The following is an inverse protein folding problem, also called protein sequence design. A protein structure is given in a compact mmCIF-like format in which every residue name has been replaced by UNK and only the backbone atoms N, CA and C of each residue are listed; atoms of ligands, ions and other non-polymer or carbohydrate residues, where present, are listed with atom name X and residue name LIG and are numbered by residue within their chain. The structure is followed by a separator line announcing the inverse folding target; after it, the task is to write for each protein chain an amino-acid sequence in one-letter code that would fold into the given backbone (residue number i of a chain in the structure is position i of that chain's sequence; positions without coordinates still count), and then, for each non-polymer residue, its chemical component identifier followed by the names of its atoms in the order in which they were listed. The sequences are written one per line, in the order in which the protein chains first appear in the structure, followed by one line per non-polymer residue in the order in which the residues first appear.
data_IF_651567677141
#
_entry.id   IF_651567677141
#
_cell.length_a   1.000
_cell.length_b   1.000
_cell.length_c   1.000
_cell.angle_alpha   90.00
_cell.angle_beta   90.00
_cell.angle_gamma   90.00
#
_symmetry.space_group_name_H-M   'P 1'
#
loop_
_entity.id
_entity.type
_entity.pdbx_description
1 polymer ?
#
# COMPACT_ATOMS: atom_id res chain seq x y z
N UNK A 1 16.18 21.11 11.04
CA UNK A 1 14.84 20.74 11.46
C UNK A 1 14.85 21.05 13.13
N UNK A 2 13.87 22.04 14.18
CA UNK A 2 14.00 22.11 15.52
C UNK A 2 13.49 20.62 15.89
N UNK A 3 14.33 20.04 16.18
CA UNK A 3 13.97 18.73 17.00
C UNK A 3 12.62 19.41 18.23
N UNK A 4 11.64 18.06 17.78
CA UNK A 4 10.33 18.76 18.50
C UNK A 4 9.23 17.58 18.48
N UNK A 5 8.40 17.28 19.14
CA UNK A 5 7.33 16.74 19.06
C UNK A 5 6.48 17.24 17.91
N UNK A 6 5.69 16.29 16.95
CA UNK A 6 5.22 16.74 16.25
C UNK A 6 3.60 17.94 16.76
N UNK A 7 3.48 18.84 16.89
CA UNK A 7 2.53 20.42 16.55
C UNK A 7 1.32 20.32 15.82
N UNK A 8 0.36 20.37 16.18
CA UNK A 8 -0.92 20.28 15.32
C UNK A 8 -0.61 21.20 14.40
N UNK A 9 -1.22 20.90 13.35
CA UNK A 9 -0.64 21.98 11.96
C UNK A 9 -2.48 22.71 11.53
N UNK A 10 -1.59 24.00 11.65
CA UNK A 10 -2.56 25.01 11.13
C UNK A 10 -3.33 24.70 9.82
N UNK A 11 -4.72 24.87 9.89
CA UNK A 11 -5.22 24.62 8.40
C UNK A 11 -4.97 26.00 7.62
N UNK A 12 -3.80 25.97 6.44
CA UNK A 12 -3.57 27.38 6.02
C UNK A 12 -4.19 27.32 4.94
N UNK A 13 -4.91 26.32 4.27
CA UNK A 13 -5.95 26.01 3.10
C UNK A 13 -7.12 26.23 3.65
N UNK A 14 -7.64 26.91 2.31
CA UNK A 14 -9.10 27.63 3.13
C UNK A 14 -10.28 26.33 2.58
N UNK A 15 -11.35 25.96 3.17
CA UNK A 15 -12.12 25.32 3.72
C UNK A 15 -12.90 25.12 2.51
N UNK A 16 -12.49 25.40 1.05
CA UNK A 16 -13.99 25.99 0.11
C UNK A 16 -14.01 24.75 -0.89
N UNK A 17 -15.08 24.90 -1.98
CA UNK A 17 -15.39 23.44 -2.32
C UNK A 17 -14.24 23.29 -3.89
N UNK A 18 -13.73 24.47 -4.18
CA UNK A 18 -12.38 24.67 -5.38
C UNK A 18 -11.50 23.96 -4.67
N UNK A 19 -10.91 23.97 -3.62
CA UNK A 19 -9.66 23.06 -2.95
C UNK A 19 -10.08 21.59 -2.52
N UNK A 20 -11.60 21.43 -2.21
CA UNK A 20 -11.67 19.83 -2.61
C UNK A 20 -12.01 19.24 -3.76
N UNK A 21 -12.40 20.04 -4.82
CA UNK A 21 -12.58 19.57 -6.19
C UNK A 21 -10.81 19.30 -6.72
N UNK A 22 -9.81 20.26 -6.52
CA UNK A 22 -8.40 19.81 -6.26
C UNK A 22 -7.96 18.44 -5.87
N UNK A 23 -8.12 18.53 -5.01
CA UNK A 23 -8.09 17.15 -3.88
C UNK A 23 -8.77 15.59 -4.04
N UNK A 24 -10.13 16.23 -4.44
CA UNK A 24 -10.78 14.71 -4.53
C UNK A 24 -10.43 13.65 -5.27
N UNK A 25 -9.75 13.59 -6.49
CA UNK A 25 -9.63 12.47 -7.04
C UNK A 25 -8.23 11.78 -6.74
N UNK A 26 -7.32 12.90 -5.84
CA UNK A 26 -6.15 12.16 -5.41
C UNK A 26 -6.51 11.72 -4.43
N UNK A 27 -7.23 12.28 -3.54
CA UNK A 27 -7.50 11.40 -2.18
C UNK A 27 -8.65 10.36 -2.10
N UNK A 28 -9.12 9.80 -3.49
CA UNK A 28 -10.69 9.39 -3.51
C UNK A 28 -9.13 7.51 -3.91
N UNK A 29 -8.27 8.27 -5.15
CA UNK A 29 -6.86 7.20 -5.29
C UNK A 29 -6.46 6.74 -4.21
N UNK A 30 -5.59 7.68 -3.36
CA UNK A 30 -4.80 7.16 -2.05
C UNK A 30 -5.77 6.19 -1.12
N UNK A 31 -7.55 6.56 -1.57
CA UNK A 31 -8.32 6.21 -0.13
C UNK A 31 -8.40 4.49 -0.73
N UNK A 32 -8.27 4.34 -1.82
CA UNK A 32 -8.68 2.77 -2.65
C UNK A 32 -7.55 1.78 -2.71
N UNK A 33 -6.28 2.78 -3.27
CA UNK A 33 -4.97 2.04 -2.78
C UNK A 33 -5.24 1.41 -1.24
N UNK A 34 -4.92 2.67 -0.26
CA UNK A 34 -4.37 1.80 1.22
C UNK A 34 -5.50 1.34 1.35
N UNK A 35 -7.36 1.04 1.11
CA UNK A 35 -7.94 -0.11 2.04
C UNK A 35 -7.67 -1.55 1.20
N UNK A 36 -7.11 -0.99 -0.11
CA UNK A 36 -6.27 -2.03 -0.80
C UNK A 36 -5.31 -3.31 -0.09
N UNK A 37 -4.45 -2.13 0.12
CA UNK A 37 -2.98 -2.77 0.86
C UNK A 37 -3.56 -3.05 1.93
N UNK A 38 -4.31 -2.18 2.90
CA UNK A 38 -4.74 -2.75 4.05
C UNK A 38 -5.57 -4.05 4.58
N UNK A 39 -6.27 -4.44 3.18
CA UNK A 39 -7.25 -5.89 3.13
C UNK A 39 -6.30 -6.90 2.76
N UNK A 40 -5.47 -6.85 1.88
CA UNK A 40 -4.46 -7.53 1.69
C UNK A 40 -3.55 -8.24 2.77
N UNK A 41 -3.31 -7.01 3.46
CA UNK A 41 -2.23 -7.20 4.48
C UNK A 41 -3.00 -8.23 5.52
N UNK A 42 -4.24 -7.74 5.90
CA UNK A 42 -5.23 -8.07 7.30
C UNK A 42 -5.68 -9.43 6.36
N UNK A 43 -5.99 -9.75 5.22
CA UNK A 43 -6.27 -11.11 4.76
C UNK A 43 -4.82 -12.17 4.91
N UNK A 44 -3.28 -11.27 4.73
CA UNK A 44 -2.08 -12.05 4.79
C UNK A 44 -2.20 -12.69 5.97
N UNK A 45 -2.03 -11.70 7.24
CA UNK A 45 -1.90 -12.26 8.55
C UNK A 45 -2.84 -13.01 9.51
N UNK A 46 -4.02 -12.86 8.67
CA UNK A 46 -5.10 -13.81 9.35
C UNK A 46 -4.53 -15.31 8.79
N UNK A 47 -4.32 -15.24 7.72
CA UNK A 47 -4.08 -16.77 6.69
C UNK A 47 -3.00 -16.94 8.37
N UNK A 48 -1.80 -16.34 8.39
CA UNK A 48 0.19 -16.50 8.84
C UNK A 48 -0.92 -16.78 10.53
N UNK A 49 -1.53 -16.34 11.24
CA UNK A 49 -2.33 -16.02 12.38
C UNK A 49 -3.05 -17.01 12.48
N UNK A 50 -3.62 -17.58 11.99
CA UNK A 50 -5.45 -18.56 11.67
C UNK A 50 -6.42 -17.94 12.66
N UNK A 51 -6.44 -16.28 12.52
CA UNK A 51 -7.17 -15.70 13.60
C UNK A 51 -7.89 -14.65 12.36
N UNK A 52 -9.06 -14.81 12.51
CA UNK A 52 -9.69 -14.00 11.72
C UNK A 52 -10.09 -12.19 12.26
N UNK A 53 -9.84 -11.35 11.34
CA UNK A 53 -9.82 -10.24 11.40
C UNK A 53 -11.11 -9.62 11.20
N UNK A 54 -11.85 -8.14 11.47
CA UNK A 54 -12.83 -7.22 10.91
C UNK A 54 -11.99 -6.72 9.87
N UNK A 55 -12.66 -6.71 8.88
CA UNK A 55 -12.14 -5.87 7.43
C UNK A 55 -13.09 -4.42 7.61
N UNK A 56 -14.10 -4.09 8.30
CA UNK A 56 -14.94 -3.03 8.54
C UNK A 56 -14.14 -2.32 9.41
N UNK A 57 -13.54 -2.86 10.46
CA UNK A 57 -13.11 -2.24 11.78
C UNK A 57 -11.67 -1.80 10.98
N UNK A 58 -10.84 -2.74 10.47
CA UNK A 58 -9.58 -1.87 9.71
C UNK A 58 -9.98 -0.96 8.79
N UNK A 59 -10.72 -0.67 8.07
CA UNK A 59 -11.08 0.13 6.86
C UNK A 59 -11.25 1.37 7.86
N UNK A 60 -12.42 1.47 8.88
CA UNK A 60 -12.29 2.34 9.85
C UNK A 60 -11.57 3.15 10.47
N UNK A 61 -10.63 2.39 10.91
CA UNK A 61 -9.40 2.12 11.71
C UNK A 61 -7.87 3.26 10.56
N UNK A 62 -7.83 2.76 9.73
CA UNK A 62 -7.36 3.29 8.31
C UNK A 62 -7.73 5.33 8.11
N UNK A 63 -9.42 4.79 8.35
CA UNK A 63 -9.79 6.28 7.66
C UNK A 63 -9.67 7.22 8.70
N UNK A 64 -9.70 6.52 10.13
CA UNK A 64 -9.47 7.61 11.48
C UNK A 64 -7.91 7.82 11.81
N UNK A 65 -6.82 7.12 11.56
CA UNK A 65 -5.87 7.37 11.48
C UNK A 65 -5.58 8.30 10.37
N UNK A 66 -5.52 8.04 9.02
CA UNK A 66 -5.51 9.19 7.94
C UNK A 66 -5.88 10.36 8.24
N UNK A 67 -7.20 10.58 8.99
CA UNK A 67 -7.64 12.43 9.55
C UNK A 67 -6.97 12.51 10.34
N UNK A 68 -6.69 11.84 11.66
CA UNK A 68 -5.92 12.24 12.64
C UNK A 68 -4.57 12.73 12.09
N UNK A 69 -3.57 12.11 11.49
CA UNK A 69 -2.63 12.32 10.75
C UNK A 69 -2.24 13.60 9.80
N UNK A 70 -3.34 13.99 8.92
CA UNK A 70 -3.79 15.03 8.37
C UNK A 70 -3.64 16.34 9.36
N UNK A 71 -4.27 16.33 10.36
CA UNK A 71 -4.46 17.19 11.76
C UNK A 71 -3.06 17.88 12.26
N UNK A 72 -1.95 16.24 11.72
CA UNK A 72 -0.81 16.57 12.65
C UNK A 72 0.45 16.77 11.18
N UNK A 73 0.00 17.29 10.13
CA UNK A 73 0.61 17.25 9.29
C UNK A 73 1.19 16.39 8.39
N UNK A 74 0.79 15.47 8.85
CA UNK A 74 1.26 14.37 8.81
C UNK A 74 0.79 13.35 7.03
N UNK A 75 1.35 12.69 6.84
CA UNK A 75 1.17 11.93 4.97
C UNK A 75 -0.04 10.55 5.44
N UNK A 76 -0.68 10.99 4.19
CA UNK A 76 -1.15 9.82 4.27
C UNK A 76 -0.95 8.43 4.42
N UNK A 77 -1.04 7.28 5.59
CA UNK A 77 -0.51 5.98 5.22
C UNK A 77 -1.27 4.81 4.86
N UNK A 78 -0.83 3.59 4.75
CA UNK A 78 -1.49 2.56 4.84
C UNK A 78 -0.94 1.39 5.53
N UNK A 79 -0.99 0.61 5.64
CA UNK A 79 -0.77 -1.28 6.40
C UNK A 79 0.23 -1.40 4.86
N UNK A 80 1.65 -1.50 5.47
CA UNK A 80 2.51 -2.29 4.67
C UNK A 80 2.78 -3.92 4.79
N UNK A 81 2.78 -4.78 4.18
CA UNK A 81 3.00 -5.88 3.77
C UNK A 81 4.20 -6.50 4.41
N UNK A 82 5.25 -6.00 3.73
CA UNK A 82 6.70 -6.83 4.10
C UNK A 82 6.91 -6.22 5.79
N UNK A 83 6.84 -5.36 6.25
CA UNK A 83 7.01 -4.39 7.55
C UNK A 83 5.92 -5.63 9.08
N UNK A 84 5.11 -5.70 8.06
CA UNK A 84 4.02 -6.84 8.85
C UNK A 84 4.29 -8.02 9.14
N UNK A 85 4.90 -8.50 7.97
CA UNK A 85 5.60 -10.21 7.93
C UNK A 85 6.49 -10.40 8.94
N UNK A 86 7.30 -9.36 8.53
CA UNK A 86 8.71 -8.82 9.61
C UNK A 86 8.13 -8.72 10.88
N UNK A 87 7.33 -8.33 11.32
CA UNK A 87 6.95 -8.36 12.79
C UNK A 87 5.96 -9.65 13.16
N UNK A 88 5.11 -10.02 12.05
CA UNK A 88 4.75 -11.18 12.65
C UNK A 88 5.86 -12.41 12.45
N UNK A 89 6.23 -12.84 11.62
CA UNK A 89 7.05 -14.33 11.27
C UNK A 89 8.42 -13.71 12.31
N UNK A 90 9.03 -12.63 12.24
CA UNK A 90 10.49 -12.63 13.02
C UNK A 90 10.05 -12.12 14.07
N UNK A 91 9.44 -11.56 14.83
CA UNK A 91 8.92 -10.70 15.82
C UNK A 91 8.05 -10.99 16.82
N UNK A 92 7.43 -12.30 16.21
CA UNK A 92 6.70 -12.85 16.94
C UNK A 92 5.41 -11.76 17.25
N UNK A 93 5.51 -10.58 16.78
CA UNK A 93 4.80 -9.32 17.30
C UNK A 93 3.13 -9.64 17.04
N UNK A 94 2.26 -10.21 17.88
CA UNK A 94 0.69 -10.72 17.33
C UNK A 94 -0.43 -9.81 18.05
N UNK A 95 0.44 -8.65 19.10
CA UNK A 95 -0.55 -8.00 19.75
C UNK A 95 -0.55 -6.67 19.16
N UNK A 96 -1.36 -5.88 19.61
CA UNK A 96 -1.49 -4.49 19.16
C UNK A 96 -0.67 -3.40 20.20
N UNK A 97 0.29 -3.98 20.98
CA UNK A 97 1.23 -3.15 21.67
C UNK A 97 2.30 -3.17 20.97
N UNK A 98 2.62 -4.66 19.84
CA UNK A 98 3.52 -4.40 18.71
C UNK A 98 3.55 -3.52 18.19
N UNK A 99 2.22 -2.69 17.39
CA UNK A 99 2.40 -1.77 16.54
C UNK A 99 2.74 -0.31 17.32
N UNK A 100 2.04 -0.40 18.31
CA UNK A 100 2.28 0.81 19.43
C UNK A 100 3.58 1.34 19.63
N UNK A 101 4.35 0.30 19.95
CA UNK A 101 5.72 0.18 20.60
C UNK A 101 6.49 0.35 19.27
N UNK A 102 6.42 0.17 17.94
CA UNK A 102 7.10 0.50 16.59
C UNK A 102 6.70 1.94 16.87
N UNK A 103 5.47 2.36 16.56
CA UNK A 103 5.70 3.81 16.05
C UNK A 103 5.87 4.70 17.52
N UNK A 104 5.66 4.62 18.91
CA UNK A 104 6.47 5.40 20.06
C UNK A 104 7.95 5.24 19.83
N UNK A 105 8.69 3.98 19.25
CA UNK A 105 10.19 4.06 19.11
C UNK A 105 10.61 5.19 17.88
N UNK A 106 9.69 4.75 16.92
CA UNK A 106 9.93 5.53 15.60
C UNK A 106 9.85 7.07 15.94
N UNK A 107 8.91 7.41 17.06
CA UNK A 107 8.73 8.91 17.13
C UNK A 107 10.13 9.20 17.80
N UNK A 108 10.44 8.51 18.88
CA UNK A 108 11.04 8.76 19.98
C UNK A 108 12.42 8.93 19.15
N UNK A 109 12.92 7.90 18.31
CA UNK A 109 14.22 8.04 17.56
C UNK A 109 14.05 8.68 16.41
N UNK A 110 13.27 9.42 16.12
CA UNK A 110 13.24 10.74 15.20
C UNK A 110 13.22 12.36 16.05
N UNK A 111 12.75 11.79 16.91
CA UNK A 111 12.82 13.38 17.80
C UNK A 111 14.24 13.26 18.91
N UNK A 112 14.79 12.29 18.96
CA UNK A 112 15.98 12.47 20.40
C UNK A 112 17.27 12.41 18.73
N UNK A 113 17.24 11.77 17.97
CA UNK A 113 18.44 11.43 17.20
C UNK A 113 17.52 12.04 15.64
N UNK A 114 16.90 13.20 15.68
CA UNK A 114 16.82 14.30 14.89
C UNK A 114 18.54 14.84 14.62
N UNK A 115 19.21 15.12 14.71
CA UNK A 115 20.54 15.78 14.44
C UNK A 115 21.26 14.28 13.90
N UNK A 116 21.50 13.36 13.90
CA UNK A 116 22.11 12.15 13.46
C UNK A 116 21.22 11.92 12.17
N UNK A 117 19.84 11.68 12.30
CA UNK A 117 18.91 11.50 10.90
C UNK A 117 19.57 12.58 10.20
N UNK A 118 19.56 13.58 10.51
CA UNK A 118 19.80 14.78 9.38
C UNK A 118 21.46 14.94 8.43
N UNK A 119 22.14 14.33 8.74
CA UNK A 119 23.65 13.59 8.64
C UNK A 119 23.65 12.67 7.73
N UNK A 120 22.08 11.89 6.97
CA UNK A 120 22.67 10.69 6.55
C UNK A 120 22.38 11.36 4.93
N UNK A 121 23.47 10.98 4.31
CA UNK A 121 23.61 11.27 2.67
C UNK A 121 22.39 10.92 2.18
N UNK A 122 21.74 11.97 1.19
CA UNK A 122 20.77 11.76 0.23
C UNK A 122 20.99 10.34 -1.09
N UNK A 123 22.54 10.21 -0.99
CA UNK A 123 22.85 8.96 -2.07
C UNK A 123 22.24 7.54 -1.37
N UNK A 124 22.43 7.25 -0.08
CA UNK A 124 22.22 6.60 0.92
C UNK A 124 20.50 6.02 0.73
N UNK A 125 19.91 7.21 0.94
CA UNK A 125 17.94 7.09 0.89
C UNK A 125 17.94 6.63 -0.68
N UNK A 126 18.39 7.53 -1.69
CA UNK A 126 18.38 7.08 -3.07
C UNK A 126 18.70 5.57 -3.02
N UNK A 127 19.96 4.43 -2.62
CA UNK A 127 19.91 3.83 -2.92
C UNK A 127 18.96 2.27 -2.37
N UNK A 128 18.74 2.76 -1.14
CA UNK A 128 17.40 2.04 -0.56
C UNK A 128 16.00 2.52 -1.15
N UNK A 129 15.34 3.51 -1.62
CA UNK A 129 14.37 3.46 -2.33
C UNK A 129 15.19 2.49 -4.15
N UNK A 130 16.04 2.51 -5.02
CA UNK A 130 16.61 2.08 -5.74
C UNK A 130 15.78 -0.15 -5.57
N UNK A 131 16.52 -0.28 -4.26
CA UNK A 131 16.00 -1.89 -3.73
C UNK A 131 14.38 -1.86 -3.66
N UNK A 132 14.04 -0.83 -3.15
CA UNK A 132 12.55 -0.90 -2.47
C UNK A 132 11.84 -1.04 -4.05
N UNK A 133 11.93 -0.43 -4.79
CA UNK A 133 11.69 -0.15 -6.60
C UNK A 133 11.73 -1.32 -6.86
N UNK A 134 12.84 -2.45 -6.97
CA UNK A 134 13.49 -3.21 -7.28
C UNK A 134 12.27 -4.57 -6.64
N UNK A 135 12.43 -4.19 -5.61
CA UNK A 135 11.47 -5.43 -4.92
C UNK A 135 10.16 -5.25 -4.95
N UNK A 136 9.85 -4.30 -5.00
CA UNK A 136 7.79 -3.97 -5.34
C UNK A 136 7.55 -4.42 -6.81
N UNK A 137 8.44 -4.06 -7.55
CA UNK A 137 8.11 -4.74 -9.08
C UNK A 137 8.00 -6.37 -9.38
N UNK A 138 6.79 -6.65 -9.90
CA UNK A 138 6.62 -8.05 -9.94
C UNK A 138 7.85 -8.77 -11.31
N UNK A 139 8.90 -8.81 -11.64
CA UNK A 139 9.51 -9.31 -12.60
C UNK A 139 8.79 -10.93 -12.93
N UNK A 140 8.14 -11.55 -12.66
CA UNK A 140 7.31 -12.70 -12.78
C UNK A 140 6.48 -12.40 -13.86
N UNK A 141 5.36 -11.09 -13.63
CA UNK A 141 4.24 -10.10 -14.66
C UNK A 141 4.87 -9.89 -15.71
N UNK A 142 5.89 -9.90 -16.06
CA UNK A 142 6.38 -9.63 -17.59
C UNK A 142 7.21 -10.82 -18.34
N UNK A 143 7.15 -11.80 -18.06
CA UNK A 143 7.82 -13.13 -18.49
C UNK A 143 6.64 -13.66 -19.59
N UNK A 144 6.89 -14.26 -20.60
CA UNK A 144 6.15 -14.14 -21.87
C UNK A 144 5.24 -15.36 -21.53
N UNK A 145 5.60 -16.22 -20.46
CA UNK A 145 5.10 -17.42 -20.37
C UNK A 145 4.03 -16.80 -19.60
N UNK A 146 3.89 -16.39 -18.36
CA UNK A 146 2.90 -15.66 -17.58
C UNK A 146 2.10 -14.72 -17.96
N UNK A 147 2.68 -14.43 -19.46
CA UNK A 147 1.70 -13.02 -20.33
C UNK A 147 0.83 -13.52 -21.44
N UNK A 148 1.25 -14.97 -21.71
CA UNK A 148 0.58 -15.88 -22.57
C UNK A 148 -0.61 -16.61 -21.41
N UNK A 149 -0.48 -16.93 -20.60
CA UNK A 149 -1.28 -17.43 -19.24
C UNK A 149 -2.34 -16.57 -19.37
N UNK A 150 -2.16 -15.44 -18.81
CA UNK A 150 -2.82 -14.21 -18.34
C UNK A 150 -4.40 -13.94 -19.03
N UNK A 151 -5.70 -14.04 -18.92
CA UNK A 151 -6.68 -13.38 -19.76
C UNK A 151 -6.06 -12.30 -20.81
N UNK A 152 -6.10 -11.99 -22.02
CA UNK A 152 -5.31 -10.46 -22.41
C UNK A 152 -6.03 -9.32 -22.34
N UNK A 153 -7.52 -9.10 -21.19
CA UNK A 153 -7.68 -8.19 -20.65
C UNK A 153 -7.60 -7.66 -19.72
N UNK A 154 -6.45 -8.54 -18.78
CA UNK A 154 -5.88 -8.04 -17.38
C UNK A 154 -4.93 -7.81 -18.09
N UNK A 155 -4.09 -8.19 -18.88
CA UNK A 155 -2.58 -7.57 -19.11
C UNK A 155 -2.97 -6.36 -19.89
N UNK A 156 -3.97 -6.10 -20.88
CA UNK A 156 -4.47 -4.36 -21.25
C UNK A 156 -4.53 -3.90 -20.18
N UNK A 157 -5.46 -4.14 -19.20
CA UNK A 157 -5.49 -3.17 -17.59
C UNK A 157 -4.62 -2.66 -16.83
N UNK A 158 -3.20 -3.92 -16.78
CA UNK A 158 -1.87 -3.68 -16.35
C UNK A 158 -1.17 -2.72 -17.66
N UNK A 159 -0.97 -2.97 -18.99
CA UNK A 159 -0.18 -1.95 -19.93
C UNK A 159 -0.58 -0.65 -19.89
N UNK A 160 -1.81 0.09 -19.82
CA UNK A 160 -2.66 1.15 -19.59
C UNK A 160 -2.26 2.04 -18.26
N UNK A 161 -2.82 1.33 -17.03
CA UNK A 161 -2.02 1.53 -16.13
C UNK A 161 -0.50 1.99 -15.99
N UNK A 162 0.01 1.18 -16.18
CA UNK A 162 1.51 1.35 -16.34
C UNK A 162 2.08 2.38 -17.11
N UNK A 163 1.11 2.35 -18.70
CA UNK A 163 1.41 3.53 -19.57
C UNK A 163 1.46 4.88 -19.28
N UNK A 164 -0.27 5.12 -18.59
CA UNK A 164 -0.74 6.51 -18.25
C UNK A 164 0.26 6.76 -16.83
N UNK A 165 0.81 5.62 -16.06
CA UNK A 165 1.23 6.23 -14.85
C UNK A 165 2.55 6.93 -15.32
N UNK A 166 3.63 6.50 -16.20
CA UNK A 166 5.08 6.79 -16.74
C UNK A 166 5.01 7.72 -17.47
N UNK A 167 4.10 7.83 -18.56
CA UNK A 167 3.73 8.71 -19.94
C UNK A 167 3.14 10.07 -19.06
N UNK A 168 2.72 10.04 -18.20
CA UNK A 168 2.12 11.10 -17.12
C UNK A 168 3.24 11.80 -16.36
N UNK A 169 3.74 10.88 -15.24
CA UNK A 169 4.34 10.82 -14.23
C UNK A 169 3.23 10.92 -12.94
N UNK A 170 2.39 10.50 -13.33
CA UNK A 170 1.28 10.78 -12.21
C UNK A 170 0.50 9.44 -12.01
N UNK A 171 0.51 8.61 -10.21
CA UNK A 171 -0.39 7.85 -10.18
C UNK A 171 -1.60 7.39 -10.13
N UNK A 172 -2.25 8.91 -9.80
CA UNK A 172 -3.68 9.25 -9.57
C UNK A 172 -4.41 8.58 -10.92
N UNK A 173 -3.67 9.34 -12.03
CA UNK A 173 -4.12 9.17 -13.38
C UNK A 173 -3.60 7.73 -13.83
N UNK A 174 -3.17 7.17 -13.75
CA UNK A 174 -2.77 5.53 -13.67
C UNK A 174 -4.05 4.87 -13.19
N UNK A 175 -3.87 5.25 -12.11
CA UNK A 175 -5.14 4.41 -11.10
C UNK A 175 -6.55 4.70 -11.90
N UNK A 176 -7.01 5.91 -12.35
CA UNK A 176 -8.02 6.31 -12.93
C UNK A 176 -8.19 5.62 -14.16
N UNK A 177 -7.11 5.87 -15.03
CA UNK A 177 -7.44 4.60 -16.24
C UNK A 177 -7.29 3.30 -16.58
N UNK A 178 -6.65 2.67 -15.30
CA UNK A 178 -7.17 1.55 -15.10
C UNK A 178 -8.49 0.94 -14.52
N UNK A 179 -8.72 1.91 -13.83
CA UNK A 179 -10.27 1.56 -12.99
C UNK A 179 -11.36 1.75 -14.05
N UNK A 180 -10.98 2.74 -15.66
CA UNK A 180 -11.85 2.83 -16.34
C UNK A 180 -11.88 1.55 -17.05
N UNK A 181 -10.81 1.27 -17.58
CA UNK A 181 -10.50 -0.10 -18.82
C UNK A 181 -10.67 -1.46 -17.88
N UNK A 182 -10.97 -1.26 -16.51
CA UNK A 182 -11.59 -2.04 -15.95
C UNK A 182 -13.05 -1.95 -15.80
N UNK A 183 -13.67 -0.93 -16.38
CA UNK A 183 -15.41 -1.13 -16.04
C UNK A 183 -15.61 -1.15 -17.65
N UNK A 184 -14.96 -0.93 -18.71
CA UNK A 184 -15.28 -1.06 -19.92
C UNK A 184 -15.04 -2.51 -20.25
N UNK A 185 -14.19 -3.06 -19.58
CA UNK A 185 -13.84 -4.29 -20.65
C UNK A 185 -14.98 -5.48 -20.05
N UNK A 186 -15.58 -6.44 -20.89
CA UNK A 186 -16.67 -7.44 -20.80
C UNK A 186 -16.40 -7.86 -19.54
N UNK A 187 -16.86 -8.32 -18.45
CA UNK A 187 -17.27 -9.23 -17.54
C UNK A 187 -16.84 -10.77 -17.58
N UNK A 188 -17.66 -11.12 -18.63
CA UNK A 188 -17.48 -12.78 -19.46
C UNK A 188 -15.79 -12.36 -20.10
N UNK A 189 -15.25 -11.74 -20.55
CA UNK A 189 -14.23 -12.17 -21.19
C UNK A 189 -12.60 -11.84 -19.64
N UNK A 190 -13.02 -12.17 -18.73
CA UNK A 190 -12.48 -11.96 -17.76
C UNK A 190 -12.65 -13.13 -17.19
N UNK A 191 -13.25 -14.11 -17.56
CA UNK A 191 -13.68 -15.54 -17.37
C UNK A 191 -13.24 -16.57 -17.89
N UNK A 192 -11.20 -16.47 -18.31
CA UNK A 192 -11.12 -17.60 -18.49
C UNK A 192 -10.83 -18.78 -17.69
N UNK A 193 -10.85 -20.55 -17.91
CA UNK A 193 -11.00 -21.30 -17.05
C UNK A 193 -10.31 -21.28 -15.65
N UNK A 194 -10.75 -20.74 -14.58
CA UNK A 194 -10.26 -20.90 -13.31
C UNK A 194 -10.45 -22.51 -12.36
N UNK A 195 -9.51 -23.12 -13.63
CA UNK A 195 -10.23 -24.94 -13.32
C UNK A 195 -9.41 -25.53 -12.89
N UNK A 196 -9.12 -26.07 -11.49
CA UNK A 196 -8.59 -27.36 -10.83
C UNK A 196 -6.39 -27.38 -11.00
N UNK A 197 -6.23 -26.62 -10.13
CA UNK A 197 -4.71 -26.88 -9.75
C UNK A 197 -4.71 -26.73 -8.20
N UNK A 198 -4.58 -27.17 -7.15
CA UNK A 198 -4.35 -28.52 -6.81
C UNK A 198 -4.47 -28.42 -5.20
N UNK A 199 -6.05 -29.35 -4.75
CA UNK A 199 -5.97 -30.49 -3.98
C UNK A 199 -4.65 -31.22 -3.99
N UNK A 200 -3.54 -31.30 -4.24
CA UNK A 200 -2.43 -32.65 -3.88
C UNK A 200 -1.03 -32.33 -3.11
N UNK A 201 -1.55 -32.01 -1.73
CA UNK A 201 -0.54 -31.73 -0.49
C UNK A 201 -0.71 -32.30 0.36
N UNK A 202 -1.81 -33.35 0.40
CA UNK A 202 -2.33 -34.21 1.35
C UNK A 202 -1.98 -35.59 1.57
N UNK A 203 -0.84 -36.11 0.29
CA UNK A 203 -0.59 -37.06 0.04
C UNK A 203 1.02 -37.53 0.11
N UNK A 204 1.75 -36.61 0.68
CA UNK A 204 3.07 -36.70 0.79
C UNK A 204 4.14 -36.54 2.23
N UNK A 205 3.15 -36.52 3.20
CA UNK A 205 4.21 -37.09 4.54
C UNK A 205 3.54 -38.64 5.30
N UNK A 206 4.22 -39.36 4.97
CA UNK A 206 4.27 -40.80 5.14
C UNK A 206 5.73 -40.98 5.25
#
# INVERSE_FOLDING_TARGET
MSGGLPGFTALLVPLNLDTLQIIWPCALSIAFVGLMESLLTAKLVDDLTQTPSSKARESAGLGIANILAGFYGGIAGCAMIGQTIVNVEMGKGRSRVSTLAAGVVLLLLVTVLSEVMAKIPMAVLAGVMVIVAAKTFSWHSLRPAELKRNPWPETLVMLVTVAATVGTSNLAIGVLAGLVAMALIPRRLRSGPSATSGKSSLDREK
#
